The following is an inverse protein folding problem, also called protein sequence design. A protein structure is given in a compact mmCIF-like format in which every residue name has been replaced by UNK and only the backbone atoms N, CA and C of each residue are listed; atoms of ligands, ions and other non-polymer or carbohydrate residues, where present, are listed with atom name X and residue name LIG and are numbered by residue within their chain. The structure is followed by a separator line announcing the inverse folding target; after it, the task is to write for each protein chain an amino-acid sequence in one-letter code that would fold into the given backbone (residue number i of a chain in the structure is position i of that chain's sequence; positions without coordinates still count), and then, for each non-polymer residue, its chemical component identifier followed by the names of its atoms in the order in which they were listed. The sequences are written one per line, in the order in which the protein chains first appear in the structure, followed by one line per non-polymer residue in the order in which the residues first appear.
data_IF_872507304227
#
_entry.id   IF_872507304227
#
_cell.length_a   1.000
_cell.length_b   1.000
_cell.length_c   1.000
_cell.angle_alpha   90.00
_cell.angle_beta   90.00
_cell.angle_gamma   90.00
#
_symmetry.space_group_name_H-M   'P 1'
#
loop_
_entity.id
_entity.type
_entity.pdbx_description
1 polymer ?
#
# COMPACT_ATOMS: atom_id res chain seq x y z
N UNK A 1 -7.02 6.12 3.43
CA UNK A 1 -5.90 6.23 4.43
C UNK A 1 -5.23 6.00 3.64
N UNK A 2 -4.75 4.46 3.54
CA UNK A 2 -3.85 4.32 2.13
C UNK A 2 -2.73 5.14 1.46
N UNK A 3 -4.04 5.56 0.61
CA UNK A 3 -3.59 6.71 -0.32
C UNK A 3 -2.62 8.22 0.43
N UNK A 4 -2.97 8.02 1.43
CA UNK A 4 -1.98 9.41 2.55
C UNK A 4 -1.01 8.67 2.68
N UNK A 5 -0.76 7.72 2.98
CA UNK A 5 0.20 6.92 3.72
C UNK A 5 1.10 6.63 3.18
N UNK A 6 1.39 6.59 1.57
CA UNK A 6 1.77 5.96 0.37
C UNK A 6 2.42 7.57 0.39
N UNK A 7 1.54 7.95 -0.40
CA UNK A 7 1.64 9.92 -0.13
C UNK A 7 2.91 10.61 0.71
N UNK A 8 2.66 10.35 1.55
CA UNK A 8 3.71 10.70 2.96
C UNK A 8 5.19 10.28 2.58
N UNK A 9 4.90 8.64 2.36
CA UNK A 9 6.26 8.32 1.95
C UNK A 9 7.09 8.83 0.99
N UNK A 10 5.97 8.66 0.18
CA UNK A 10 6.83 9.16 -1.35
C UNK A 10 7.20 10.54 -1.00
N UNK A 11 6.85 11.59 -0.09
CA UNK A 11 6.90 12.90 -0.35
C UNK A 11 8.02 12.91 0.36
N UNK A 12 8.14 12.08 1.61
CA UNK A 12 9.11 12.40 2.67
C UNK A 12 10.63 11.30 1.84
N UNK A 13 10.36 10.84 0.82
CA UNK A 13 11.56 10.00 0.35
C UNK A 13 12.26 10.89 -1.07
N UNK A 14 11.25 11.74 -1.38
CA UNK A 14 11.44 12.93 -2.68
C UNK A 14 12.10 13.88 -1.37
N UNK A 15 11.89 14.32 -0.50
CA UNK A 15 12.46 15.22 0.56
C UNK A 15 13.68 14.96 1.14
N UNK A 16 13.91 13.54 1.47
CA UNK A 16 15.25 13.30 1.43
C UNK A 16 16.26 13.04 0.48
N UNK A 17 15.73 12.90 -0.37
CA UNK A 17 16.35 12.95 -1.63
C UNK A 17 16.87 14.67 -2.28
N UNK A 18 15.85 15.58 -1.86
CA UNK A 18 16.36 16.86 -2.04
C UNK A 18 17.14 17.65 -1.31
N UNK A 19 17.17 16.76 -0.04
CA UNK A 19 17.81 17.14 1.23
C UNK A 19 17.72 18.39 1.87
N UNK A 20 15.93 17.76 2.21
CA UNK A 20 15.31 19.30 2.84
C UNK A 20 14.59 18.28 3.87
N UNK A 21 15.31 17.25 4.72
CA UNK A 21 15.37 16.53 5.30
C UNK A 21 16.51 15.69 6.17
N UNK A 22 16.75 15.76 7.39
CA UNK A 22 17.84 14.75 7.63
C UNK A 22 17.49 12.93 7.38
N UNK A 23 19.06 13.03 7.37
CA UNK A 23 18.72 11.27 7.41
C UNK A 23 17.95 10.53 8.68
N UNK A 24 18.48 11.04 9.89
CA UNK A 24 17.60 10.57 11.16
C UNK A 24 16.02 10.86 10.89
N UNK A 25 15.41 12.43 10.62
CA UNK A 25 14.23 12.69 10.15
C UNK A 25 13.30 11.50 9.27
N UNK A 26 14.33 11.44 8.37
CA UNK A 26 13.66 10.28 6.98
C UNK A 26 13.80 9.05 7.79
N UNK A 27 14.60 8.45 8.18
CA UNK A 27 14.42 7.01 8.53
C UNK A 27 13.22 6.72 9.80
N UNK A 28 12.98 7.71 10.63
CA UNK A 28 12.28 7.54 11.34
C UNK A 28 11.06 7.51 11.59
N UNK A 29 10.32 8.33 9.97
CA UNK A 29 9.35 8.30 9.30
C UNK A 29 9.11 6.98 8.12
N UNK A 30 9.93 6.66 7.79
CA UNK A 30 10.04 5.44 7.05
C UNK A 30 9.24 4.21 7.91
N UNK A 31 10.23 4.51 8.91
CA UNK A 31 9.78 3.01 10.20
C UNK A 31 8.37 3.20 10.65
N UNK A 32 7.90 4.52 10.64
CA UNK A 32 6.66 4.70 11.74
C UNK A 32 5.18 4.78 10.55
N UNK A 33 5.26 5.82 9.10
CA UNK A 33 5.00 5.43 8.51
C UNK A 33 4.32 4.30 7.41
N UNK A 34 5.60 3.84 7.38
CA UNK A 34 5.70 2.11 6.62
C UNK A 34 4.59 0.94 7.38
N UNK A 35 5.61 0.78 8.22
CA UNK A 35 4.33 0.11 9.38
C UNK A 35 3.08 0.42 9.47
N UNK A 36 3.15 1.39 9.67
CA UNK A 36 1.03 2.01 9.90
C UNK A 36 1.06 1.35 8.04
N UNK A 37 1.41 1.53 7.55
CA UNK A 37 0.55 1.35 5.78
C UNK A 37 0.88 -0.14 5.51
N UNK A 38 1.44 -0.70 6.11
CA UNK A 38 1.90 -2.43 5.67
C UNK A 38 1.06 -2.79 6.64
N UNK A 39 0.53 -3.06 7.54
CA UNK A 39 -0.25 -3.69 8.58
C UNK A 39 -1.46 -3.03 8.20
N UNK A 40 -2.19 -1.53 8.00
CA UNK A 40 -3.31 -1.66 7.51
C UNK A 40 -3.87 -2.49 6.43
N UNK A 41 -2.91 -2.24 5.08
CA UNK A 41 -3.34 -2.82 4.06
C UNK A 41 -3.08 -4.38 4.47
N UNK A 42 -2.57 -5.02 4.67
CA UNK A 42 -3.11 -6.66 4.90
C UNK A 42 -3.78 -7.37 5.91
N UNK A 43 -3.95 -6.14 6.50
CA UNK A 43 -5.10 -6.40 7.61
C UNK A 43 -7.16 -6.08 7.17
N UNK A 44 -6.77 -5.28 6.04
CA UNK A 44 -8.16 -4.70 5.15
C UNK A 44 -8.28 -5.82 4.35
N UNK A 45 -7.12 -6.16 3.23
CA UNK A 45 -7.26 -7.09 2.05
C UNK A 45 -7.77 -8.95 2.59
N UNK A 46 -6.47 -8.68 4.06
CA UNK A 46 -7.32 -9.97 4.51
C UNK A 46 -8.42 -10.24 4.73
N UNK A 47 -9.17 -9.45 5.33
CA UNK A 47 -10.53 -9.17 6.02
C UNK A 47 -11.52 -9.23 4.39
N UNK A 48 -11.11 -8.50 3.65
CA UNK A 48 -11.73 -8.49 2.07
C UNK A 48 -11.71 -9.93 1.91
N UNK A 49 -11.25 -10.41 1.46
CA UNK A 49 -10.84 -11.67 0.56
C UNK A 49 -11.34 -12.98 1.42
N UNK A 50 -11.05 -12.84 3.14
CA UNK A 50 -11.79 -14.13 3.52
C UNK A 50 -13.33 -13.97 3.95
N UNK A 51 -13.92 -12.59 4.02
CA UNK A 51 -15.30 -12.60 4.76
C UNK A 51 -15.97 -11.28 3.54
N UNK A 52 -15.74 -10.05 3.33
CA UNK A 52 -16.42 -9.46 2.89
C UNK A 52 -16.60 -9.41 0.94
N UNK A 53 -15.43 -10.03 0.40
CA UNK A 53 -15.83 -10.31 -1.11
C UNK A 53 -16.87 -11.73 -0.86
N UNK A 54 -16.53 -12.58 -0.38
CA UNK A 54 -17.16 -13.51 0.07
C UNK A 54 -18.95 -13.52 0.30
N UNK A 55 -19.60 -12.84 0.38
CA UNK A 55 -20.70 -11.50 1.50
C UNK A 55 -20.96 -10.99 0.25
N UNK A 56 -20.63 -10.47 -0.74
CA UNK A 56 -20.83 -9.36 -1.83
C UNK A 56 -21.63 -10.57 -2.90
N UNK A 57 -19.85 -11.41 -3.37
CA UNK A 57 -20.51 -12.69 -4.22
C UNK A 57 -21.63 -13.31 -3.86
N UNK A 58 -22.31 -13.91 -2.47
CA UNK A 58 -23.34 -14.45 -2.56
C UNK A 58 -24.82 -13.46 -3.14
N UNK A 59 -24.60 -12.20 -2.28
CA UNK A 59 -25.26 -11.12 -2.44
C UNK A 59 -25.64 -10.77 -4.68
N UNK A 60 -24.93 -11.05 -5.17
CA UNK A 60 -24.88 -10.76 -6.27
C UNK A 60 -23.62 -11.29 -7.22
N UNK A 61 -24.08 -12.35 -7.86
CA UNK A 61 -22.96 -13.16 -8.73
C UNK A 61 -22.77 -12.66 -9.78
N UNK A 62 -22.95 -11.08 -10.27
CA UNK A 62 -22.28 -10.62 -11.42
C UNK A 62 -20.84 -9.95 -10.58
N UNK A 63 -20.47 -9.61 -9.23
CA UNK A 63 -19.43 -9.75 -8.35
C UNK A 63 -18.32 -10.83 -8.54
N UNK A 64 -18.50 -11.69 -9.41
CA UNK A 64 -17.25 -13.07 -9.17
C UNK A 64 -16.26 -12.60 -10.03
N UNK A 65 -16.31 -12.21 -11.36
CA UNK A 65 -14.96 -11.51 -11.88
C UNK A 65 -14.68 -10.42 -11.47
N UNK A 66 -15.49 -9.33 -10.92
CA UNK A 66 -14.86 -8.50 -10.10
C UNK A 66 -13.71 -8.81 -8.36
N UNK A 67 -14.13 -9.51 -8.16
CA UNK A 67 -14.13 -10.33 -7.31
C UNK A 67 -12.46 -10.66 -7.61
N UNK A 68 -12.58 -11.81 -8.44
CA UNK A 68 -11.02 -12.21 -9.23
C UNK A 68 -10.14 -11.23 -9.33
N UNK A 69 -10.42 -10.10 -9.89
CA UNK A 69 -9.67 -8.95 -10.59
C UNK A 69 -8.84 -8.66 -8.89
N UNK A 70 -9.98 -7.96 -7.67
CA UNK A 70 -9.42 -7.53 -6.78
C UNK A 70 -8.67 -8.36 -6.05
N UNK A 71 -8.97 -9.86 -6.05
CA UNK A 71 -8.00 -10.87 -5.34
C UNK A 71 -6.86 -11.22 -5.81
N UNK A 72 -6.41 -10.76 -7.39
CA UNK A 72 -5.15 -10.68 -8.35
C UNK A 72 -4.68 -9.33 -7.68
N UNK A 73 -5.11 -8.20 -7.40
CA UNK A 73 -4.62 -6.94 -7.23
C UNK A 73 -4.13 -7.30 -5.80
N UNK A 74 -4.51 -7.88 -5.18
CA UNK A 74 -4.29 -7.88 -3.35
C UNK A 74 -2.74 -8.70 -3.59
N UNK A 75 -2.91 -9.87 -4.91
CA UNK A 75 -1.70 -10.49 -4.56
C UNK A 75 -0.13 -9.80 -5.45
N UNK A 76 -0.62 -9.04 -5.98
CA UNK A 76 0.72 -7.40 -6.93
C UNK A 76 1.09 -6.83 -5.82
N UNK A 77 -0.44 -6.19 -4.99
CA UNK A 77 -0.09 -5.05 -3.70
C UNK A 77 1.08 -6.08 -2.79
N UNK A 78 0.95 -7.56 -2.54
CA UNK A 78 1.48 -7.56 -1.40
C UNK A 78 2.99 -7.47 -1.74
N UNK A 79 3.32 -8.36 -3.40
CA UNK A 79 4.70 -9.00 -3.55
C UNK A 79 5.30 -7.15 -3.75
N UNK A 80 4.65 -6.12 -3.81
CA UNK A 80 5.31 -5.00 -3.96
C UNK A 80 5.17 -4.11 -2.64
N UNK A 81 4.72 -4.49 -1.46
CA UNK A 81 4.70 -4.22 -0.11
C UNK A 81 5.83 -5.18 0.16
N UNK A 82 5.86 -5.75 0.04
CA UNK A 82 7.22 -7.10 0.42
C UNK A 82 8.29 -6.57 -0.11
N UNK A 83 8.62 -6.01 -0.92
CA UNK A 83 9.62 -5.24 -1.86
C UNK A 83 10.01 -4.23 -1.13
N UNK A 84 9.20 -3.41 -0.78
CA UNK A 84 9.21 -1.90 -0.06
C UNK A 84 9.55 -2.44 1.12
N UNK A 85 9.05 -3.33 1.79
CA UNK A 85 9.10 -3.66 3.31
C UNK A 85 10.57 -4.43 3.05
N UNK A 86 11.37 -5.19 2.54
CA UNK A 86 12.72 -5.42 2.67
C UNK A 86 13.54 -4.27 1.88
N UNK A 87 13.63 -3.56 1.50
CA UNK A 87 14.75 -2.04 1.17
C UNK A 87 14.15 -1.38 2.29
N UNK A 88 13.09 -1.10 2.51
CA UNK A 88 13.15 -0.11 4.16
C UNK A 88 13.62 -0.52 5.14
N UNK A 89 13.73 -1.69 5.12
CA UNK A 89 14.35 -2.11 6.57
C UNK A 89 16.03 -2.01 6.28
N UNK A 90 16.24 -2.10 4.97
CA UNK A 90 17.67 -2.06 4.51
C UNK A 90 18.18 -0.73 5.00
N UNK A 91 17.74 0.26 4.59
CA UNK A 91 17.51 1.97 4.71
C UNK A 91 17.71 1.78 6.04
N UNK A 92 16.92 1.53 7.24
CA UNK A 92 17.20 1.57 8.38
C UNK A 92 18.06 1.26 8.63
N UNK A 93 18.18 -0.14 8.59
CA UNK A 93 19.86 -0.62 9.24
C UNK A 93 20.98 0.04 8.62
N UNK A 94 21.03 0.44 7.33
CA UNK A 94 22.37 1.22 6.68
C UNK A 94 22.36 2.45 7.15
N UNK A 95 21.60 3.47 8.01
CA UNK A 95 21.53 4.36 8.83
C UNK A 95 22.59 4.18 9.88
N UNK A 96 22.48 3.26 10.70
CA UNK A 96 23.55 3.09 11.92
C UNK A 96 25.06 2.33 11.41
N UNK A 97 24.40 1.45 10.24
CA UNK A 97 25.73 0.71 9.97
C UNK A 97 27.07 1.66 8.72
N UNK A 98 26.23 1.76 7.96
CA UNK A 98 27.06 3.35 6.79
C UNK A 98 26.10 3.78 5.90
N UNK A 99 26.25 5.15 6.54
CA UNK A 99 24.59 5.78 6.34
C UNK A 99 25.10 6.63 4.60
N UNK A 100 26.68 6.54 3.94
CA UNK A 100 26.79 6.27 2.76
C UNK A 100 26.32 5.67 1.57
N UNK A 101 25.75 4.51 1.76
CA UNK A 101 25.25 3.50 1.19
C UNK A 101 23.98 3.74 0.70
N UNK A 102 23.06 4.13 1.41
CA UNK A 102 21.85 4.57 2.00
C UNK A 102 21.28 4.73 0.34
N UNK A 103 22.29 5.86 0.10
CA UNK A 103 21.81 6.41 -1.30
C UNK A 103 21.44 5.56 -2.59
N UNK A 104 22.06 4.25 -2.84
CA UNK A 104 21.88 3.19 -3.59
C UNK A 104 20.17 2.77 -3.42
N UNK A 105 19.63 2.61 -2.43
CA UNK A 105 18.11 2.33 -2.33
C UNK A 105 16.87 3.28 -2.13
N UNK A 106 17.52 4.90 -1.97
CA UNK A 106 15.99 5.77 -2.14
C UNK A 106 15.88 6.18 -3.32
N UNK A 107 16.72 5.82 -4.59
CA UNK A 107 16.03 6.43 -5.90
C UNK A 107 14.97 4.98 -6.27
N UNK A 108 15.39 3.97 -6.22
CA UNK A 108 14.53 2.86 -6.31
C UNK A 108 13.14 2.60 -5.33
N UNK A 109 13.34 3.05 -3.81
CA UNK A 109 12.57 2.81 -2.70
C UNK A 109 11.12 4.11 -3.05
N UNK A 110 12.39 5.13 -3.50
CA UNK A 110 10.98 6.07 -4.22
C UNK A 110 10.32 6.06 -5.54
N UNK A 111 10.63 5.28 -6.36
CA UNK A 111 10.25 4.65 -7.15
C UNK A 111 8.52 3.48 -7.04
N UNK A 112 9.51 2.49 -5.96
CA UNK A 112 8.47 1.70 -5.03
C UNK A 112 6.87 2.35 -4.82
N UNK A 113 7.36 3.49 -3.72
CA UNK A 113 6.53 4.53 -3.30
C UNK A 113 5.77 4.87 -4.40
N UNK A 114 5.95 5.68 -5.71
CA UNK A 114 5.37 6.24 -6.84
C UNK A 114 4.13 5.04 -7.38
N UNK A 115 4.82 3.84 -7.34
CA UNK A 115 3.98 2.36 -8.42
C UNK A 115 2.75 2.03 -7.24
N UNK A 116 3.35 2.28 -5.87
CA UNK A 116 2.46 1.67 -5.09
C UNK A 116 0.88 2.75 -4.70
N UNK A 117 1.88 4.15 -5.38
CA UNK A 117 0.47 5.18 -5.30
C UNK A 117 -0.29 5.10 -5.92
N UNK A 118 0.04 4.86 -7.57
CA UNK A 118 -0.65 4.96 -8.73
C UNK A 118 -1.57 3.36 -8.67
N UNK A 119 -0.92 2.07 -8.02
CA UNK A 119 -1.72 1.20 -7.80
C UNK A 119 -2.64 1.12 -6.74
N UNK A 120 -2.40 1.61 -5.81
CA UNK A 120 -3.61 2.04 -4.81
C UNK A 120 -4.64 3.17 -5.43
N UNK A 121 -4.35 4.12 -6.45
CA UNK A 121 -5.35 4.92 -6.62
C UNK A 121 -6.37 3.69 -7.56
N UNK A 122 -5.34 3.09 -8.75
CA UNK A 122 -6.51 2.35 -9.12
C UNK A 122 -7.46 1.33 -8.64
N UNK A 123 -6.75 0.40 -8.18
CA UNK A 123 -7.52 -0.67 -7.23
C UNK A 123 -8.38 -0.36 -6.14
N UNK A 124 -8.23 0.72 -5.15
CA UNK A 124 -10.09 1.12 -4.49
C UNK A 124 -10.82 2.08 -5.44
N UNK A 125 -10.17 2.44 -6.74
CA UNK A 125 -11.48 3.12 -7.80
C UNK A 125 -12.12 1.72 -8.61
N UNK A 126 -11.54 0.85 -8.95
CA UNK A 126 -11.86 -0.26 -9.01
C UNK A 126 -12.97 -1.19 -8.17
N UNK A 127 -12.36 -1.23 -6.79
CA UNK A 127 -13.30 -1.76 -5.81
C UNK A 127 -14.55 -1.39 -5.08
N UNK A 128 -14.38 0.46 -5.33
CA UNK A 128 -15.66 1.17 -5.39
C UNK A 128 -16.67 0.92 -6.32
N UNK A 129 -16.28 1.17 -7.62
CA UNK A 129 -17.09 1.11 -8.97
C UNK A 129 -17.57 -0.61 -8.39
N UNK A 130 -17.29 -1.91 -8.14
CA UNK A 130 -17.95 -2.95 -8.27
C UNK A 130 -18.40 -3.07 -7.05
N UNK A 131 -18.12 -2.53 -6.25
CA UNK A 131 -18.91 -2.79 -4.66
C UNK A 131 -20.33 -1.74 -4.22
N UNK A 132 -20.04 -0.64 -4.61
CA UNK A 132 -20.88 0.58 -4.21
C UNK A 132 -22.17 -0.20 -4.42
N UNK A 133 -22.25 -0.40 -6.48
CA UNK A 133 -23.70 -0.80 -6.50
C UNK A 133 -24.71 -1.67 -5.34
N UNK A 134 -23.46 -2.72 -5.94
CA UNK A 134 -24.34 -3.81 -4.75
C UNK A 134 -24.81 -3.69 -3.39
N UNK A 135 -24.40 -2.04 -2.41
CA UNK A 135 -24.77 -1.95 -1.19
C UNK A 135 -25.72 -1.61 -1.24
N UNK A 136 -26.17 -0.60 -2.62
CA UNK A 136 -27.23 0.59 -2.99
C UNK A 136 -28.31 -0.33 -3.15
N UNK A 137 -27.69 -1.55 -3.81
CA UNK A 137 -29.26 -2.70 -4.41
C UNK A 137 -29.76 -3.59 -2.90
N UNK A 138 -28.97 -3.65 -2.34
CA UNK A 138 -29.38 -5.25 -1.03
C UNK A 138 -29.11 -4.47 0.62
N UNK A 139 -28.85 -3.10 0.79
CA UNK A 139 -29.14 -2.85 1.92
C UNK A 139 -27.84 -3.46 2.88
N UNK A 140 -27.34 -4.06 2.54
CA UNK A 140 -25.50 -4.79 3.48
C UNK A 140 -25.23 -3.36 4.06
N UNK A 141 -24.81 -4.03 5.08
CA UNK A 141 -23.89 -3.27 6.21
C UNK A 141 -22.92 -3.71 5.96
N UNK A 142 -22.02 -3.29 5.38
CA UNK A 142 -20.86 -3.54 5.82
C UNK A 142 -20.04 -3.63 6.97
#
# INVERSE_FOLDING_TARGET
MFRQLGEILLSKTQRFMDNQIDGAGYVTGLGQYGDMLIRNLHGHHTWEDRSYFPELSRADRRFQAGQELLESDHLELDNLLDDITQRSNRVIKLFDLDPSQIKNDIGPLREEFAKLSVFLNRHLTDEEDLIVPILLHHKMRG
#
